data_IF_724250241846
#
_entry.id   IF_724250241846
#
_cell.length_a   1.000
_cell.length_b   1.000
_cell.length_c   1.000
_cell.angle_alpha   90.00
_cell.angle_beta   90.00
_cell.angle_gamma   90.00
#
_symmetry.space_group_name_H-M   'P 1'
#
loop_
_entity.id
_entity.type
_entity.pdbx_description
1 polymer ?
#
# COMPACT_ATOMS: atom_id res chain seq x y z
N UNK A 1 6.19 1.64 -21.40
CA UNK A 1 5.58 1.93 -20.14
C UNK A 1 4.55 0.39 -20.42
N UNK A 2 4.55 -0.11 -19.84
CA UNK A 2 3.63 -1.54 -20.08
C UNK A 2 1.66 -1.23 -18.92
N UNK A 3 1.49 -0.73 -19.65
CA UNK A 3 -0.35 -0.35 -18.81
C UNK A 3 -0.51 -1.61 -17.89
N UNK A 4 -0.95 -1.26 -16.27
CA UNK A 4 -0.96 -2.09 -15.99
C UNK A 4 -2.64 -2.62 -15.84
N UNK A 5 -2.98 -3.83 -15.52
CA UNK A 5 -4.65 -3.92 -15.20
C UNK A 5 -4.25 -5.19 -14.32
N UNK A 6 -5.43 -5.12 -13.46
CA UNK A 6 -5.59 -6.05 -13.17
C UNK A 6 -5.52 -8.08 -13.43
N UNK A 7 -5.25 -8.30 -12.99
CA UNK A 7 -5.38 -10.19 -13.48
C UNK A 7 -6.82 -10.69 -12.92
N UNK A 8 -7.46 -11.89 -14.34
CA UNK A 8 -8.69 -11.70 -14.03
C UNK A 8 -8.75 -13.16 -13.00
N UNK A 9 -8.25 -13.30 -12.06
CA UNK A 9 -7.75 -13.87 -10.58
C UNK A 9 -8.08 -13.83 -9.43
N UNK A 10 -8.51 -14.22 -8.40
CA UNK A 10 -8.50 -13.84 -6.71
C UNK A 10 -6.80 -14.44 -6.75
N UNK A 11 -6.34 -12.37 -5.99
CA UNK A 11 -4.72 -12.41 -5.65
C UNK A 11 -4.87 -12.30 -3.94
N UNK A 12 -3.90 -13.30 -3.48
CA UNK A 12 -3.90 -12.80 -1.88
C UNK A 12 -2.44 -11.78 -1.90
N UNK A 13 -2.89 -10.57 -1.59
CA UNK A 13 -1.63 -9.39 -1.76
C UNK A 13 -1.48 -9.46 0.28
N UNK A 14 -0.37 -8.92 0.87
CA UNK A 14 -0.02 -8.09 1.74
C UNK A 14 0.55 -6.81 2.12
N UNK A 15 -0.33 -6.20 2.72
CA UNK A 15 0.24 -4.39 3.12
C UNK A 15 0.88 -4.53 4.14
N UNK A 16 1.22 -3.04 4.35
CA UNK A 16 1.92 -2.94 5.29
C UNK A 16 1.44 -1.43 5.97
N UNK A 17 0.79 -1.34 6.92
CA UNK A 17 0.62 0.09 7.55
C UNK A 17 1.96 0.70 8.42
N UNK A 18 2.26 1.77 8.17
CA UNK A 18 3.06 2.28 8.43
C UNK A 18 2.83 3.86 9.11
N UNK A 19 3.24 4.00 10.13
CA UNK A 19 2.03 5.86 11.12
C UNK A 19 3.54 6.30 11.46
N UNK A 20 3.53 7.65 11.11
CA UNK A 20 4.54 8.45 11.47
C UNK A 20 3.45 9.86 12.04
N UNK A 21 3.38 10.77 13.09
CA UNK A 21 2.69 11.23 13.87
C UNK A 21 1.38 11.39 13.46
N UNK A 22 0.64 10.62 13.29
CA UNK A 22 -0.93 10.34 12.86
C UNK A 22 -1.02 9.96 11.80
N UNK A 23 0.15 10.21 10.54
CA UNK A 23 0.00 9.84 9.03
C UNK A 23 0.55 8.70 8.49
N UNK A 24 -0.10 8.22 7.73
CA UNK A 24 -0.38 6.62 7.01
C UNK A 24 1.17 6.82 5.78
N UNK A 25 1.89 6.52 5.59
CA UNK A 25 2.40 6.18 4.56
C UNK A 25 1.80 5.64 3.86
N UNK A 26 2.19 5.84 2.52
CA UNK A 26 1.39 5.10 0.98
C UNK A 26 1.96 6.01 -0.04
N UNK A 27 1.51 5.23 -1.05
CA UNK A 27 2.66 4.97 -2.37
C UNK A 27 1.46 5.95 -3.39
N UNK A 28 1.88 6.59 -4.38
CA UNK A 28 0.97 6.95 -4.80
C UNK A 28 0.64 5.78 -6.23
N UNK A 29 -0.59 6.59 -6.51
CA UNK A 29 -1.31 5.06 -7.49
C UNK A 29 -1.98 6.33 -8.78
N UNK A 30 -0.93 5.59 -9.78
CA UNK A 30 -1.27 6.18 -10.67
C UNK A 30 -2.58 6.17 -11.90
N UNK A 31 -2.54 6.88 -12.88
CA UNK A 31 -3.74 6.56 -13.64
C UNK A 31 -3.16 6.41 -15.16
N UNK A 32 -3.72 6.12 -16.06
CA UNK A 32 -3.46 5.80 -17.66
C UNK A 32 -2.14 7.04 -17.96
N UNK A 33 -2.59 8.61 -17.94
CA UNK A 33 -2.07 9.13 -18.05
C UNK A 33 -0.85 10.08 -16.89
N UNK A 34 -0.71 9.04 -16.02
CA UNK A 34 0.31 9.50 -15.59
C UNK A 34 -0.21 10.59 -14.06
N UNK A 35 -1.55 10.74 -13.88
CA UNK A 35 -2.05 11.67 -12.48
C UNK A 35 -2.09 10.78 -11.19
N UNK A 36 -1.61 11.24 -10.33
CA UNK A 36 -1.76 10.24 -9.02
C UNK A 36 -3.13 10.32 -8.73
N UNK A 37 -3.98 9.46 -9.03
CA UNK A 37 -5.48 9.37 -8.49
C UNK A 37 -5.75 8.88 -7.59
N UNK A 38 -4.44 7.73 -6.73
CA UNK A 38 -5.09 7.44 -4.98
C UNK A 38 -3.69 7.42 -4.66
N UNK A 39 -3.83 6.83 -3.30
CA UNK A 39 -2.65 5.98 -2.84
C UNK A 39 -3.25 5.28 -1.95
N UNK A 40 -1.81 4.02 -1.81
CA UNK A 40 -1.97 2.77 -1.12
C UNK A 40 -0.99 2.50 -0.27
N UNK A 41 -0.87 1.75 0.84
CA UNK A 41 -0.18 1.05 1.85
C UNK A 41 1.04 0.13 0.57
N UNK A 42 2.08 0.33 1.12
CA UNK A 42 2.72 -0.66 0.94
C UNK A 42 2.67 -1.77 0.88
N UNK A 43 3.42 -2.78 0.00
CA UNK A 43 3.70 -4.36 0.03
C UNK A 43 2.87 -5.03 -1.45
N UNK A 44 2.83 -6.16 -1.38
CA UNK A 44 2.74 -7.12 -2.53
C UNK A 44 2.05 -7.95 -2.52
N UNK A 45 2.23 -8.92 -2.97
CA UNK A 45 1.61 -10.38 -3.42
C UNK A 45 2.13 -11.39 -2.54
N UNK A 46 1.48 -11.94 -2.17
CA UNK A 46 2.21 -13.27 -1.60
C UNK A 46 2.14 -14.12 -2.61
N UNK A 47 3.47 -14.79 -2.23
CA UNK A 47 4.29 -15.74 -3.58
C UNK A 47 3.43 -16.99 -2.93
N UNK A 48 3.45 -18.10 -3.56
CA UNK A 48 3.23 -19.61 -3.70
C UNK A 48 3.91 -20.35 -2.58
N UNK A 49 3.53 -20.91 -1.14
CA UNK A 49 4.59 -21.67 -0.19
C UNK A 49 4.87 -20.36 0.68
N UNK A 50 4.48 -18.99 1.00
CA UNK A 50 5.12 -17.78 1.18
C UNK A 50 3.71 -17.41 2.69
N UNK A 51 4.06 -17.08 3.50
CA UNK A 51 3.15 -16.36 4.64
C UNK A 51 2.68 -14.94 4.40
N UNK A 52 1.68 -14.65 4.63
CA UNK A 52 1.32 -12.79 4.19
C UNK A 52 2.37 -11.99 4.84
N UNK A 53 2.82 -12.51 6.06
CA UNK A 53 3.79 -11.47 7.23
C UNK A 53 4.95 -11.91 6.62
N UNK A 54 5.80 -13.07 6.01
CA UNK A 54 6.82 -12.64 5.34
C UNK A 54 6.82 -12.12 4.12
N UNK A 55 5.29 -12.01 3.45
CA UNK A 55 5.65 -11.60 2.05
C UNK A 55 5.66 -10.09 2.54
N UNK A 56 4.86 -9.63 3.24
CA UNK A 56 5.33 -7.60 3.73
C UNK A 56 6.69 -7.75 4.23
N UNK A 57 7.10 -8.07 5.20
CA UNK A 57 8.67 -8.23 5.39
C UNK A 57 9.71 -8.24 4.07
N UNK A 58 9.09 -9.14 3.11
CA UNK A 58 9.96 -9.09 2.10
C UNK A 58 9.71 -8.00 1.31
N UNK A 59 8.84 -7.56 1.35
CA UNK A 59 8.24 -6.37 -0.27
C UNK A 59 8.62 -5.01 0.30
N UNK A 60 8.87 -5.31 1.90
CA UNK A 60 9.40 -3.86 2.20
C UNK A 60 11.02 -3.65 2.16
N UNK A 61 11.61 -4.90 2.01
CA UNK A 61 12.83 -5.20 1.94
C UNK A 61 13.41 -4.73 0.45
N UNK A 62 12.77 -5.32 -0.24
CA UNK A 62 12.94 -5.39 -1.46
C UNK A 62 12.58 -3.96 -2.28
N UNK A 63 11.55 -3.43 -1.70
CA UNK A 63 11.03 -1.71 -2.45
C UNK A 63 11.88 -0.82 -1.66
N UNK A 64 12.37 -0.82 -0.39
CA UNK A 64 12.59 0.38 0.45
C UNK A 64 13.79 0.01 1.05
N UNK A 65 14.10 -1.36 1.14
CA UNK A 65 15.45 -1.76 1.76
C UNK A 65 15.53 -1.62 3.52
N UNK A 66 14.35 -1.22 3.54
CA UNK A 66 14.45 -1.32 4.97
C UNK A 66 13.75 -2.76 6.02
N UNK A 67 14.02 -3.11 7.16
CA UNK A 67 13.75 -3.58 7.81
C UNK A 67 12.51 -3.42 8.63
N UNK A 68 11.45 -4.42 8.51
CA UNK A 68 10.03 -3.81 9.43
C UNK A 68 9.67 -4.51 10.54
N UNK A 69 9.20 -4.21 11.56
CA UNK A 69 8.48 -5.22 12.23
C UNK A 69 6.89 -5.08 12.52
N UNK A 70 6.35 -6.67 12.35
CA UNK A 70 4.62 -6.37 12.41
C UNK A 70 4.29 -6.70 14.21
N UNK A 71 3.14 -5.60 13.77
CA UNK A 71 2.62 -5.25 15.43
C UNK A 71 0.92 -6.06 15.29
N UNK A 72 1.07 -6.50 16.29
CA UNK A 72 -0.32 -6.81 16.18
C UNK A 72 -0.83 -8.56 15.20
N UNK A 73 -1.84 -8.92 14.68
CA UNK A 73 -2.82 -9.49 14.07
C UNK A 73 -3.39 -8.68 12.83
N UNK A 74 -3.01 -9.45 11.71
CA UNK A 74 -3.42 -8.99 9.85
C UNK A 74 -5.10 -8.34 10.40
N UNK A 75 -5.24 -7.72 9.71
CA UNK A 75 -6.54 -7.45 9.26
C UNK A 75 -7.18 -7.68 7.80
N UNK A 76 -8.21 -8.84 8.00
CA UNK A 76 -8.18 -9.18 6.20
C UNK A 76 -9.70 -8.26 5.71
N UNK A 77 -9.26 -8.15 4.75
CA UNK A 77 -10.24 -7.42 3.62
C UNK A 77 -9.89 -8.10 2.33
N UNK A 78 -11.84 -8.36 1.69
CA UNK A 78 -11.86 -8.05 0.27
C UNK A 78 -11.93 -7.09 -0.28
N UNK A 79 -11.16 -6.68 -1.65
CA UNK A 79 -11.10 -5.59 -2.25
C UNK A 79 -11.81 -6.42 -3.90
N UNK A 80 -12.92 -5.92 -4.21
CA UNK A 80 -12.93 -5.98 -5.75
C UNK A 80 -13.15 -4.98 -6.26
N UNK A 81 -12.63 -4.34 -7.22
CA UNK A 81 -12.58 -3.02 -7.86
C UNK A 81 -12.52 -3.13 -9.44
N UNK A 82 -12.85 -1.87 -10.12
CA UNK A 82 -12.14 -2.00 -11.56
C UNK A 82 -10.86 -0.84 -11.80
N UNK A 83 -10.18 -0.98 -12.34
CA UNK A 83 -8.97 -0.32 -13.12
C UNK A 83 -8.84 -0.42 -14.70
N UNK A 84 -9.43 1.09 -15.04
CA UNK A 84 -9.49 1.08 -16.66
C UNK A 84 -10.16 -0.16 -17.57
N UNK A 85 -11.18 -0.56 -16.49
CA UNK A 85 -12.08 -1.00 -17.52
C UNK A 85 -11.72 -2.71 -17.19
N UNK A 86 -11.29 -2.97 -16.12
CA UNK A 86 -10.97 -4.30 -15.58
C UNK A 86 -10.75 -4.73 -14.34
N UNK A 87 -11.93 -5.92 -13.99
CA UNK A 87 -12.05 -6.31 -12.75
C UNK A 87 -11.02 -6.50 -12.21
N UNK A 88 -10.74 -6.28 -10.45
CA UNK A 88 -9.44 -6.63 -10.20
C UNK A 88 -10.20 -7.36 -8.90
N UNK A 89 -9.92 -8.80 -8.31
CA UNK A 89 -10.28 -9.32 -6.83
C UNK A 89 -8.74 -9.62 -5.77
N UNK A 90 -8.90 -9.12 -4.74
CA UNK A 90 -8.30 -9.30 -4.37
C UNK A 90 -8.50 -9.86 -2.41
N UNK A 91 -7.80 -10.53 -2.13
CA UNK A 91 -8.01 -10.63 -0.61
C UNK A 91 -6.39 -9.95 0.16
N UNK A 92 -6.89 -9.25 1.08
CA UNK A 92 -5.82 -8.55 1.72
C UNK A 92 -5.41 -8.89 2.90
N UNK A 93 -4.02 -9.00 3.22
CA UNK A 93 -3.74 -9.05 4.47
C UNK A 93 -2.76 -7.60 5.37
N UNK A 94 -3.15 -6.95 6.12
CA UNK A 94 -3.10 -5.79 6.02
C UNK A 94 -2.47 -5.56 7.83
N UNK A 95 -1.19 -5.44 7.81
CA UNK A 95 -0.37 -5.42 9.04
C UNK A 95 -0.17 -3.71 9.66
N UNK A 96 -0.10 -3.47 10.76
CA UNK A 96 0.42 -2.87 11.12
C UNK A 96 2.27 -2.58 11.13
N UNK A 97 2.69 -2.21 10.53
CA UNK A 97 3.94 -2.43 10.85
C UNK A 97 5.15 -1.21 11.32
N UNK A 98 6.42 -1.22 12.46
CA UNK A 98 7.27 -0.26 12.71
C UNK A 98 8.81 -0.50 11.59
N UNK A 99 8.95 0.84 11.11
CA UNK A 99 10.29 1.14 10.99
C UNK A 99 11.47 0.72 12.21
N UNK A 100 12.57 0.76 11.63
CA UNK A 100 13.33 1.06 12.65
C UNK A 100 13.46 2.74 12.97
N UNK A 101 13.87 3.28 14.45
CA UNK A 101 13.90 4.64 14.43
C UNK A 101 14.82 5.42 13.35
N UNK A 102 15.98 5.08 13.12
CA UNK A 102 16.87 5.82 12.49
C UNK A 102 16.29 6.11 10.59
N UNK A 103 15.39 5.21 10.40
CA UNK A 103 14.54 5.08 9.09
C UNK A 103 13.96 6.23 8.58
N UNK A 104 14.11 6.53 7.08
CA UNK A 104 13.22 7.51 7.04
C UNK A 104 12.87 8.86 7.60
N UNK A 105 13.69 9.51 9.14
CA UNK A 105 13.43 9.88 10.37
C UNK A 105 13.04 11.31 9.53
N UNK A 106 13.92 11.79 8.68
CA UNK A 106 14.19 13.23 7.82
C UNK A 106 13.49 13.70 6.68
N UNK A 107 12.86 11.77 6.45
CA UNK A 107 12.62 12.35 5.28
C UNK A 107 10.87 12.51 4.73
N UNK A 108 10.44 13.73 3.94
CA UNK A 108 8.83 13.99 3.49
C UNK A 108 8.48 12.81 2.62
N UNK A 109 9.24 12.44 1.63
CA UNK A 109 9.11 11.27 0.45
C UNK A 109 9.95 10.39 0.15
N UNK A 110 9.48 9.36 -0.06
CA UNK A 110 10.60 8.09 -0.19
C UNK A 110 10.20 8.01 -1.80
N UNK A 111 11.36 7.67 -2.63
CA UNK A 111 11.00 7.25 -3.95
C UNK A 111 11.70 5.68 -3.92
N UNK A 112 11.13 5.36 -4.30
CA UNK A 112 11.53 3.60 -4.42
C UNK A 112 11.51 3.20 -6.44
N UNK A 113 10.92 1.55 -6.27
CA UNK A 113 11.15 1.37 -7.66
C UNK A 113 10.33 0.15 -7.19
N UNK A 114 9.06 -0.04 -8.47
CA UNK A 114 8.16 -1.59 -8.17
C UNK A 114 9.00 -2.63 -9.10
N UNK A 115 8.86 -4.38 -8.80
CA UNK A 115 9.06 -4.64 -9.66
C UNK A 115 9.49 -4.42 -11.20
N UNK A 116 8.29 -3.82 -11.54
CA UNK A 116 8.74 -3.71 -13.07
C UNK A 116 9.46 -2.80 -13.36
N UNK A 117 10.27 -1.62 -12.76
CA UNK A 117 11.27 -1.14 -12.56
C UNK A 117 10.66 0.52 -12.94
N UNK A 118 9.25 0.29 -12.60
CA UNK A 118 8.90 1.95 -12.55
C UNK A 118 8.99 2.66 -10.80
N UNK A 119 9.11 3.49 -11.43
CA UNK A 119 9.86 4.72 -10.46
C UNK A 119 8.58 5.28 -9.74
N UNK A 120 8.43 5.08 -7.92
CA UNK A 120 7.19 5.15 -7.54
C UNK A 120 7.57 6.03 -6.48
N UNK A 121 6.57 6.73 -5.49
CA UNK A 121 6.80 7.37 -4.68
C UNK A 121 5.64 7.16 -3.44
N UNK A 122 6.10 7.82 -2.00
CA UNK A 122 5.41 7.23 -0.99
C UNK A 122 5.91 8.17 0.07
N UNK A 123 4.44 8.31 0.84
CA UNK A 123 4.51 9.98 1.53
C UNK A 123 3.84 9.37 2.32
N UNK A 124 3.70 10.48 3.78
CA UNK A 124 2.80 9.97 5.09
C UNK A 124 1.55 11.42 4.53
N UNK A 125 0.51 10.52 5.05
CA UNK A 125 -0.55 11.37 4.35
C UNK A 125 -1.86 11.42 5.73
N UNK A 126 -2.02 12.41 6.03
CA UNK A 126 -3.52 12.46 7.15
C UNK A 126 -4.55 11.77 6.44
N UNK A 127 -5.11 10.80 6.94
CA UNK A 127 -6.27 10.58 6.98
C UNK A 127 -7.35 11.10 6.61
N UNK A 128 -7.82 12.36 7.20
CA UNK A 128 -8.07 13.75 6.68
C UNK A 128 -8.19 14.42 5.40
N UNK A 129 -7.49 14.47 5.01
CA UNK A 129 -6.76 15.12 3.68
C UNK A 129 -7.39 14.07 2.89
N UNK A 130 -7.04 12.59 2.59
CA UNK A 130 -7.77 11.76 1.75
C UNK A 130 -9.24 11.44 1.88
N UNK A 131 -9.43 11.53 0.28
CA UNK A 131 -10.84 11.21 0.09
C UNK A 131 -12.13 12.09 -0.04
N UNK A 132 -11.11 13.06 0.28
CA UNK A 132 -11.23 15.14 -0.09
C UNK A 132 -11.76 14.87 -1.73
N UNK A 133 -12.67 16.10 -2.25
CA UNK A 133 -12.50 16.58 -2.97
C UNK A 133 -11.31 16.73 -3.73
N UNK A 134 -10.70 16.51 -5.28
CA UNK A 134 -9.51 16.81 -5.50
C UNK A 134 -8.70 16.43 -5.21
N UNK A 135 -8.79 15.72 -3.95
CA UNK A 135 -7.55 14.95 -3.25
C UNK A 135 -7.49 13.09 -3.56
N UNK A 136 -6.25 12.51 -3.50
CA UNK A 136 -6.37 11.62 -3.73
C UNK A 136 -7.07 10.33 -2.97
N UNK A 137 -7.97 9.24 -3.52
CA UNK A 137 -8.30 8.73 -2.76
C UNK A 137 -7.52 7.25 -2.08
N UNK A 138 -7.48 6.84 -0.58
CA UNK A 138 -6.85 5.91 -0.31
C UNK A 138 -7.38 4.37 -0.10
N UNK A 139 -6.76 3.55 -1.08
CA UNK A 139 -6.83 2.24 -1.64
C UNK A 139 -6.50 1.17 -0.80
N UNK A 140 -7.17 0.26 -0.48
CA UNK A 140 -8.53 -0.18 -1.08
C UNK A 140 -9.54 0.40 -0.15
N UNK A 141 -10.52 0.65 -1.08
CA UNK A 141 -12.02 0.96 -0.87
C UNK A 141 -12.38 0.79 0.77
N UNK A 142 -12.61 1.67 1.87
CA UNK A 142 -13.17 0.70 2.68
C UNK A 142 -11.82 1.09 3.86
N UNK A 143 -11.17 1.02 3.53
CA UNK A 143 -9.71 0.81 4.66
C UNK A 143 -9.95 2.41 5.32
N UNK A 144 -10.11 3.18 4.69
CA UNK A 144 -9.88 4.81 5.68
C UNK A 144 -11.19 4.75 6.54
N UNK A 145 -12.29 4.11 6.46
CA UNK A 145 -13.65 3.84 7.68
C UNK A 145 -13.25 3.19 8.55
N UNK A 146 -11.89 1.92 7.98
CA UNK A 146 -11.68 0.94 9.10
C UNK A 146 -11.11 1.57 9.99
N UNK A 147 -9.73 2.04 9.48
CA UNK A 147 -8.62 2.91 9.99
C UNK A 147 -9.29 4.07 11.16
N UNK A 148 -10.58 4.48 10.94
CA UNK A 148 -10.85 5.34 11.70
C UNK A 148 -11.81 4.73 13.04
N UNK A 149 -12.51 3.78 12.94
CA UNK A 149 -12.56 2.84 13.72
C UNK A 149 -12.00 2.01 14.84
N UNK A 150 -10.55 1.77 14.40
CA UNK A 150 -9.66 1.37 15.05
C UNK A 150 -8.86 1.98 16.21
N UNK A 151 -8.97 3.26 15.59
CA UNK A 151 -8.67 4.17 16.47
C UNK A 151 -9.33 4.88 18.09
#
# INVERSE_FOLDING_TARGET
>A
MTTWRPASRIRFKALGLHWREGRLLAAEVLDDAGRVKGVRPLGGTVEFGETAEAAVIREFREELGVAIEIVGSPVFMENIYTHEGSLGHEVLAIFDVKFADTDFVNETRIEFHEDSGAQCFAEWFSLDALDQPDQPRLYPDGLKAYLLKAR
#
